data_IF_121284280298
#
_entry.id   IF_121284280298
#
_cell.length_a   1.000
_cell.length_b   1.000
_cell.length_c   1.000
_cell.angle_alpha   90.00
_cell.angle_beta   90.00
_cell.angle_gamma   90.00
#
_symmetry.space_group_name_H-M   'P 1'
#
loop_
_entity.id
_entity.type
_entity.pdbx_description
1 polymer ?
#
# COMPACT_ATOMS: atom_id res chain seq x y z
N UNK A 1 -21.18 -12.32 -1.34
CA UNK A 1 -21.43 -13.16 -2.46
C UNK A 1 -23.27 -12.85 -2.35
N UNK A 2 -24.03 -13.04 -3.15
CA UNK A 2 -25.09 -13.01 -3.20
C UNK A 2 -25.55 -14.42 -3.14
N UNK A 3 -25.26 -15.09 -3.93
CA UNK A 3 -25.82 -16.48 -4.67
C UNK A 3 -24.48 -17.72 -4.72
N UNK A 4 -24.86 -18.71 -4.53
CA UNK A 4 -23.90 -19.14 -5.26
C UNK A 4 -22.61 -19.62 -4.60
N UNK A 5 -21.80 -20.45 -5.32
CA UNK A 5 -20.11 -20.44 -4.70
C UNK A 5 -19.27 -20.25 -6.26
N UNK A 6 -18.15 -19.64 -5.47
CA UNK A 6 -16.88 -19.46 -6.71
C UNK A 6 -15.46 -19.38 -6.36
N UNK A 7 -14.68 -19.75 -7.31
CA UNK A 7 -13.68 -19.38 -7.12
C UNK A 7 -12.46 -18.25 -7.17
N UNK A 8 -11.94 -18.04 -6.18
CA UNK A 8 -11.20 -16.49 -6.22
C UNK A 8 -9.82 -16.54 -6.13
N UNK A 9 -9.44 -16.98 -7.10
CA UNK A 9 -7.73 -16.69 -7.22
C UNK A 9 -7.01 -15.23 -6.96
N UNK A 10 -6.43 -15.47 -5.99
CA UNK A 10 -5.30 -13.96 -5.46
C UNK A 10 -4.23 -14.11 -5.41
N UNK A 11 -3.55 -13.45 -5.46
CA UNK A 11 -2.22 -13.58 -5.13
C UNK A 11 -1.23 -14.73 -4.78
N UNK A 12 -1.44 -15.64 -5.75
CA UNK A 12 -1.22 -16.80 -6.17
C UNK A 12 -1.68 -18.12 -5.13
N UNK A 13 -2.53 -17.52 -4.82
CA UNK A 13 -3.68 -18.41 -3.34
C UNK A 13 -4.84 -18.33 -4.12
N UNK A 14 -5.92 -19.26 -3.67
CA UNK A 14 -7.04 -20.18 -3.99
C UNK A 14 -7.91 -19.81 -2.68
N UNK A 15 -9.06 -19.42 -3.18
CA UNK A 15 -9.87 -19.32 -1.48
C UNK A 15 -11.33 -19.58 -2.50
N UNK A 16 -12.32 -19.86 -2.19
CA UNK A 16 -13.86 -20.57 -2.55
C UNK A 16 -14.49 -19.49 -1.18
N UNK A 17 -15.47 -18.84 -2.28
CA UNK A 17 -16.23 -17.66 -1.84
C UNK A 17 -17.93 -18.38 -1.62
N UNK A 18 -18.64 -18.02 -1.12
CA UNK A 18 -19.89 -18.85 -0.78
C UNK A 18 -20.52 -17.44 -0.35
N UNK A 19 -22.59 -17.35 -0.66
CA UNK A 19 -23.45 -16.54 -0.04
C UNK A 19 -23.15 -16.38 1.03
N UNK A 20 -23.05 -14.70 1.57
CA UNK A 20 -22.37 -14.46 2.50
C UNK A 20 -21.22 -14.00 2.88
N UNK A 21 -20.29 -14.30 1.72
CA UNK A 21 -19.14 -13.87 1.94
C UNK A 21 -19.11 -12.33 1.33
N UNK A 22 -18.10 -12.21 2.03
CA UNK A 22 -17.42 -10.29 1.63
C UNK A 22 -15.93 -10.39 1.49
N UNK A 23 -15.54 -9.88 0.73
CA UNK A 23 -14.09 -10.28 0.57
C UNK A 23 -13.20 -8.65 0.35
N UNK A 24 -12.28 -8.04 0.76
CA UNK A 24 -11.52 -6.81 0.41
C UNK A 24 -10.59 -6.90 -0.21
N UNK A 25 -10.89 -6.84 -1.64
CA UNK A 25 -9.34 -7.00 -2.61
C UNK A 25 -8.77 -5.82 -2.75
N UNK A 26 -7.39 -5.27 -2.66
CA UNK A 26 -6.52 -4.35 -2.76
C UNK A 26 -6.02 -3.78 -4.33
N UNK A 27 -5.77 -2.30 -4.34
CA UNK A 27 -5.15 -2.05 -5.75
C UNK A 27 -4.38 -3.05 -5.78
N UNK A 28 -3.29 -3.62 -5.44
CA UNK A 28 -2.16 -4.22 -5.23
C UNK A 28 -2.27 -6.03 -5.26
N UNK A 29 -3.67 -6.49 -5.07
CA UNK A 29 -3.93 -7.74 -5.87
C UNK A 29 -4.61 -8.17 -6.79
N UNK A 30 -3.70 -9.00 -7.05
CA UNK A 30 -3.88 -9.68 -8.74
C UNK A 30 -4.51 -10.78 -8.61
N UNK A 31 -5.62 -10.90 -9.18
CA UNK A 31 -7.23 -11.32 -8.72
C UNK A 31 -8.10 -11.83 -9.83
N UNK A 32 -8.10 -13.23 -10.36
CA UNK A 32 -9.99 -13.38 -11.16
C UNK A 32 -10.58 -14.51 -10.40
N UNK A 33 -11.87 -14.11 -11.05
CA UNK A 33 -12.74 -15.41 -10.25
C UNK A 33 -13.33 -16.45 -11.78
N UNK A 34 -13.40 -17.77 -11.16
CA UNK A 34 -13.35 -18.81 -11.53
C UNK A 34 -14.72 -19.55 -11.17
N UNK A 35 -15.40 -20.62 -11.97
CA UNK A 35 -16.43 -20.97 -11.55
C UNK A 35 -16.21 -22.38 -11.05
N UNK A 36 -16.94 -22.59 -9.78
CA UNK A 36 -16.59 -24.20 -9.12
C UNK A 36 -17.34 -25.21 -10.17
N UNK A 37 -18.34 -25.08 -10.95
CA UNK A 37 -18.80 -26.19 -12.23
C UNK A 37 -19.70 -25.26 -12.79
N UNK A 38 -20.83 -25.85 -13.49
CA UNK A 38 -21.99 -24.94 -14.18
C UNK A 38 -23.06 -24.34 -13.62
N UNK A 39 -22.44 -24.10 -12.08
CA UNK A 39 -23.90 -23.43 -11.35
C UNK A 39 -23.45 -21.93 -11.40
N UNK A 40 -24.55 -21.24 -11.48
CA UNK A 40 -24.95 -19.64 -11.29
C UNK A 40 -24.83 -19.30 -10.37
N UNK A 41 -23.76 -18.22 -10.13
CA UNK A 41 -23.43 -17.03 -9.34
C UNK A 41 -23.68 -15.56 -9.33
N UNK A 42 -23.92 -15.18 -8.36
CA UNK A 42 -24.48 -14.12 -8.29
C UNK A 42 -23.60 -13.09 -7.25
N UNK A 43 -22.89 -11.97 -7.52
CA UNK A 43 -22.07 -11.33 -6.82
C UNK A 43 -22.11 -10.03 -7.39
N UNK A 44 -21.78 -8.82 -6.01
CA UNK A 44 -22.20 -7.44 -5.99
C UNK A 44 -20.46 -7.15 -5.88
N UNK A 45 -19.84 -6.39 -6.93
CA UNK A 45 -18.45 -5.82 -6.34
C UNK A 45 -18.45 -4.31 -6.37
N UNK A 46 -18.17 -3.89 -5.44
CA UNK A 46 -18.24 -2.16 -4.92
C UNK A 46 -16.75 -2.04 -5.19
N UNK A 47 -16.23 -1.04 -6.41
CA UNK A 47 -15.10 0.14 -6.13
C UNK A 47 -15.17 0.79 -5.79
N UNK A 48 -13.97 1.38 -4.99
CA UNK A 48 -13.83 2.28 -4.31
C UNK A 48 -12.48 3.12 -3.95
N UNK A 49 -12.15 4.08 -4.27
CA UNK A 49 -11.29 4.38 -4.70
C UNK A 49 -10.27 4.86 -3.33
N UNK A 50 -9.50 4.61 -3.26
CA UNK A 50 -8.31 4.49 -2.11
C UNK A 50 -8.58 5.53 -0.87
N UNK A 51 -8.24 6.80 -1.62
CA UNK A 51 -8.50 8.05 -0.66
C UNK A 51 -9.84 8.16 -0.17
N UNK A 52 -10.82 7.65 -0.47
CA UNK A 52 -12.11 7.58 0.44
C UNK A 52 -11.92 6.51 1.50
N UNK A 53 -11.22 5.68 1.61
CA UNK A 53 -10.87 4.17 2.44
C UNK A 53 -9.87 5.18 3.27
N UNK A 54 -9.11 5.76 2.61
CA UNK A 54 -8.03 6.94 3.96
C UNK A 54 -8.76 7.71 4.54
N UNK A 55 -9.77 8.52 3.78
CA UNK A 55 -10.14 9.46 4.47
C UNK A 55 -11.27 8.83 5.72
N UNK A 56 -11.88 7.75 5.68
CA UNK A 56 -12.77 6.93 6.87
C UNK A 56 -11.56 6.90 7.92
N UNK A 57 -10.12 6.38 7.60
CA UNK A 57 -9.29 6.17 8.60
C UNK A 57 -9.03 7.01 9.58
N UNK A 58 -9.26 8.39 8.68
CA UNK A 58 -9.03 9.77 9.46
C UNK A 58 -9.97 10.02 10.34
N UNK A 59 -11.12 9.59 9.55
CA UNK A 59 -12.40 10.57 10.34
C UNK A 59 -12.45 9.34 11.57
N UNK A 60 -12.04 8.31 11.59
CA UNK A 60 -12.25 7.58 12.71
C UNK A 60 -11.29 7.64 13.69
N UNK A 61 -10.34 8.53 13.10
CA UNK A 61 -9.01 8.47 14.49
C UNK A 61 -8.13 7.08 14.55
N UNK A 62 -8.88 6.19 13.27
CA UNK A 62 -7.89 4.63 14.42
C UNK A 62 -7.72 3.79 12.55
N UNK A 63 -6.35 3.34 12.59
CA UNK A 63 -5.73 3.15 12.18
C UNK A 63 -5.98 1.66 11.83
N UNK A 64 -6.23 1.09 12.75
CA UNK A 64 -6.11 -0.43 12.89
C UNK A 64 -6.82 -1.10 11.87
N UNK A 65 -8.00 -0.03 10.92
CA UNK A 65 -8.45 -1.39 9.79
C UNK A 65 -7.30 -1.58 8.73
N UNK A 66 -7.12 0.16 8.06
CA UNK A 66 -5.46 -0.18 7.36
C UNK A 66 -4.48 -1.49 7.99
N UNK A 67 -4.11 -0.87 9.06
CA UNK A 67 -3.39 -2.40 9.30
C UNK A 67 -3.95 -3.82 8.95
N UNK A 68 -4.87 -3.61 8.82
CA UNK A 68 -5.56 -5.17 8.87
C UNK A 68 -5.62 -5.13 7.49
N UNK A 69 -6.12 -4.07 6.75
CA UNK A 69 -6.65 -4.66 4.97
C UNK A 69 -5.49 -4.70 4.66
N UNK A 70 -4.14 -4.18 5.13
CA UNK A 70 -2.96 -4.04 4.29
C UNK A 70 -1.76 -4.98 4.83
N UNK A 71 -2.48 -5.59 6.07
CA UNK A 71 -1.40 -7.00 6.55
C UNK A 71 -0.57 -7.84 5.70
N UNK A 72 -2.16 -8.73 5.48
CA UNK A 72 -1.84 -10.20 4.94
C UNK A 72 -1.57 -9.81 3.45
N UNK A 73 -1.07 -11.53 3.00
CA UNK A 73 -0.72 -11.82 1.70
C UNK A 73 -2.24 -11.94 1.55
N UNK A 74 -3.25 -12.72 1.42
CA UNK A 74 -4.23 -12.85 1.05
C UNK A 74 -5.48 -11.82 1.71
N UNK A 75 -6.26 -11.55 1.20
CA UNK A 75 -7.55 -10.59 2.01
C UNK A 75 -8.24 -11.43 3.09
N UNK A 76 -9.06 -11.16 3.95
CA UNK A 76 -9.64 -12.06 4.80
C UNK A 76 -11.20 -12.08 4.13
N UNK A 77 -11.24 -13.18 4.36
CA UNK A 77 -13.14 -13.37 4.13
C UNK A 77 -13.73 -13.51 4.83
N UNK A 78 -15.02 -12.30 5.14
CA UNK A 78 -16.08 -11.95 6.20
C UNK A 78 -17.01 -12.06 5.54
N UNK A 79 -17.64 -13.35 6.81
CA UNK A 79 -18.96 -14.00 6.47
C UNK A 79 -20.14 -13.14 7.15
N UNK A 80 -20.76 -12.58 6.32
CA UNK A 80 -22.54 -12.06 6.70
C UNK A 80 -23.50 -12.83 7.29
N UNK A 81 -24.18 -12.48 8.36
CA UNK A 81 -25.38 -13.09 8.78
C UNK A 81 -26.68 -12.98 6.88
N UNK A 82 -27.29 -14.48 6.94
CA UNK A 82 -28.42 -14.28 5.99
C UNK A 82 -28.88 -12.73 6.08
N UNK A 83 -29.60 -12.42 6.85
CA UNK A 83 -30.37 -11.31 7.08
C UNK A 83 -29.50 -10.21 6.24
N UNK A 84 -28.21 -9.86 6.84
CA UNK A 84 -27.71 -8.69 6.50
C UNK A 84 -27.10 -8.83 4.81
N UNK A 85 -27.51 -9.75 4.33
CA UNK A 85 -27.04 -10.27 2.12
C UNK A 85 -27.87 -9.05 2.05
N UNK A 86 -29.15 -9.71 2.07
CA UNK A 86 -30.09 -8.19 1.51
C UNK A 86 -30.23 -7.03 1.50
N UNK A 87 -29.92 -6.83 3.34
CA UNK A 87 -30.18 -5.64 3.80
C UNK A 87 -28.63 -4.79 2.64
N UNK A 88 -27.79 -4.93 3.27
CA UNK A 88 -26.41 -4.75 2.81
C UNK A 88 -26.49 -4.17 1.12
N UNK A 89 -27.10 -5.48 0.39
CA UNK A 89 -26.87 -5.28 -1.24
C UNK A 89 -28.23 -4.28 -1.62
N UNK A 90 -29.45 -4.24 -0.68
CA UNK A 90 -30.24 -3.09 -1.22
C UNK A 90 -29.57 -1.67 -0.84
N UNK A 91 -29.00 -1.40 0.23
CA UNK A 91 -28.16 -0.79 0.25
C UNK A 91 -27.07 0.17 -0.68
N UNK A 92 -26.71 -1.00 -1.06
CA UNK A 92 -25.69 -0.37 -2.15
C UNK A 92 -26.40 0.30 -3.71
N UNK A 93 -27.69 -1.07 -3.96
CA UNK A 93 -28.32 -0.84 -5.13
C UNK A 93 -29.06 0.45 -4.88
N UNK A 94 -29.38 0.78 -3.63
CA UNK A 94 -29.73 2.51 -3.24
C UNK A 94 -28.84 3.55 -3.56
N UNK A 95 -27.59 3.43 -3.43
CA UNK A 95 -25.94 4.76 -3.79
C UNK A 95 -26.34 4.62 -5.23
N UNK A 96 -26.08 3.34 -5.95
CA UNK A 96 -26.57 3.87 -7.54
C UNK A 96 -27.49 4.75 -8.43
N UNK A 97 -28.84 4.04 -7.31
CA UNK A 97 -30.03 5.35 -7.53
C UNK A 97 -29.90 6.54 -7.70
N UNK A 98 -29.52 6.77 -6.38
CA UNK A 98 -29.23 8.05 -6.24
C UNK A 98 -27.66 8.82 -7.11
N UNK A 99 -27.50 8.29 -7.97
CA UNK A 99 -26.03 8.79 -8.62
C UNK A 99 -26.68 9.86 -10.20
N UNK A 100 -27.62 9.42 -10.34
CA UNK A 100 -28.42 9.86 -11.68
C UNK A 100 -29.06 11.20 -11.10
N UNK A 101 -30.10 10.88 -9.89
CA UNK A 101 -30.64 11.77 -9.00
C UNK A 101 -29.79 13.21 -8.34
N UNK A 102 -29.11 12.66 -7.60
CA UNK A 102 -28.48 13.33 -6.43
C UNK A 102 -27.43 12.90 -6.14
N UNK A 103 -26.23 13.21 -6.97
CA UNK A 103 -24.80 12.87 -6.63
C UNK A 103 -24.26 13.06 -5.54
N UNK A 104 -24.55 14.28 -4.73
CA UNK A 104 -23.75 14.66 -3.36
C UNK A 104 -24.17 13.60 -2.35
N UNK A 105 -25.91 13.64 -2.50
CA UNK A 105 -26.14 12.37 -1.21
C UNK A 105 -26.11 11.11 -2.16
N UNK A 106 -25.54 10.41 -3.15
CA UNK A 106 -25.18 9.67 -2.93
C UNK A 106 -24.11 8.74 -2.73
N UNK A 107 -22.39 10.30 -2.95
CA UNK A 107 -21.91 10.43 -2.56
C UNK A 107 -21.44 9.92 -0.56
N UNK A 108 -22.56 11.00 -0.04
CA UNK A 108 -22.18 10.90 1.38
C UNK A 108 -22.71 9.65 1.76
N UNK A 109 -24.00 9.14 1.21
CA UNK A 109 -24.26 7.76 1.00
C UNK A 109 -23.28 6.54 1.07
N UNK A 110 -22.43 6.85 -0.01
CA UNK A 110 -21.08 5.49 -0.28
C UNK A 110 -20.18 5.98 0.85
N UNK A 111 -19.87 7.09 1.77
CA UNK A 111 -19.55 7.31 2.54
C UNK A 111 -20.02 6.61 4.08
N UNK A 112 -21.07 6.45 4.35
CA UNK A 112 -21.82 6.35 5.52
C UNK A 112 -21.64 4.56 5.41
N UNK A 113 -21.97 4.20 4.03
CA UNK A 113 -22.02 2.64 3.93
C UNK A 113 -20.48 2.10 4.29
N UNK A 114 -19.49 2.84 4.02
CA UNK A 114 -18.13 2.51 3.92
C UNK A 114 -17.68 2.29 5.33
N UNK A 115 -18.01 3.51 6.10
CA UNK A 115 -17.55 3.59 7.24
C UNK A 115 -18.67 2.32 8.38
N UNK A 116 -20.17 2.37 8.02
CA UNK A 116 -20.86 0.91 8.31
C UNK A 116 -19.88 -0.35 8.34
N UNK A 117 -19.62 -0.98 7.05
CA UNK A 117 -18.79 -2.21 6.55
C UNK A 117 -17.53 -2.34 7.55
N UNK A 118 -17.02 -1.00 7.51
CA UNK A 118 -15.43 -1.24 8.02
C UNK A 118 -15.28 -1.32 9.66
N UNK A 119 -16.30 -0.21 10.21
CA UNK A 119 -16.65 -0.26 11.63
C UNK A 119 -17.13 -2.12 12.49
N UNK A 120 -18.09 -2.50 11.75
CA UNK A 120 -18.90 -4.30 11.67
C UNK A 120 -18.02 -5.20 11.60
N UNK A 121 -16.62 -4.90 10.08
CA UNK A 121 -16.13 -6.09 10.06
C UNK A 121 -14.50 -6.04 10.52
N UNK A 122 -14.08 -5.15 11.10
CA UNK A 122 -12.34 -4.68 11.15
C UNK A 122 -12.56 -4.32 12.15
N UNK A 123 -13.02 -3.57 12.90
CA UNK A 123 -13.28 -2.84 14.68
C UNK A 123 -13.99 -3.67 15.67
N UNK A 124 -14.93 -4.95 15.24
CA UNK A 124 -15.34 -5.66 15.93
C UNK A 124 -14.01 -6.73 16.80
N UNK A 125 -14.31 -6.92 17.96
CA UNK A 125 -13.41 -7.66 18.99
C UNK A 125 -13.39 -9.06 18.34
N UNK A 126 -13.84 -9.96 17.18
CA UNK A 126 -13.68 -10.91 16.67
C UNK A 126 -12.93 -10.65 15.60
N UNK A 127 -12.26 -9.73 15.36
CA UNK A 127 -11.06 -10.00 14.35
C UNK A 127 -9.40 -10.17 14.95
N UNK A 128 -9.52 -11.31 15.60
CA UNK A 128 -8.11 -12.06 15.84
C UNK A 128 -7.39 -12.17 14.50
N UNK A 129 -6.70 -11.02 14.42
CA UNK A 129 -6.11 -11.37 13.22
C UNK A 129 -4.76 -12.10 13.73
N UNK A 130 -4.73 -13.45 13.23
CA UNK A 130 -3.94 -14.36 13.36
C UNK A 130 -2.47 -14.23 12.61
N UNK A 131 -1.13 -14.00 13.01
CA UNK A 131 0.00 -13.81 12.37
C UNK A 131 0.24 -13.29 11.37
N UNK A 132 0.68 -11.67 10.89
CA UNK A 132 1.48 -11.51 9.98
C UNK A 132 2.35 -10.60 10.19
N UNK A 133 3.26 -12.09 10.45
CA UNK A 133 4.67 -11.55 10.30
C UNK A 133 5.43 -10.93 8.98
N UNK A 134 4.90 -11.26 8.03
CA UNK A 134 5.53 -11.34 6.60
C UNK A 134 5.44 -9.93 6.16
N UNK A 135 6.03 -9.27 5.94
CA UNK A 135 6.20 -8.08 4.98
C UNK A 135 4.92 -7.91 3.77
N UNK A 136 3.75 -6.73 4.26
CA UNK A 136 2.70 -6.76 3.27
C UNK A 136 3.09 -6.43 2.10
N UNK A 137 2.57 -7.02 1.04
CA UNK A 137 2.86 -7.07 -0.77
C UNK A 137 2.62 -5.52 -1.67
N UNK A 138 2.09 -4.56 -0.69
CA UNK A 138 1.77 -2.99 -0.62
C UNK A 138 3.27 -2.66 -0.50
N UNK A 139 3.68 -2.88 0.67
CA UNK A 139 5.04 -1.64 0.98
C UNK A 139 5.96 -2.77 -0.14
N UNK A 140 6.01 -3.81 -0.11
CA UNK A 140 7.56 -3.87 -1.29
C UNK A 140 6.99 -3.58 -2.67
N UNK A 141 5.81 -3.58 -2.90
CA UNK A 141 5.78 -2.67 -4.35
C UNK A 141 6.33 -0.95 -3.70
N UNK A 142 5.81 -0.68 -3.03
CA UNK A 142 5.91 0.69 -2.14
C UNK A 142 7.65 0.97 -2.57
N UNK A 143 8.36 0.23 -1.75
CA UNK A 143 9.62 0.07 -2.31
C UNK A 143 10.16 -0.08 -3.58
N UNK A 144 9.71 -0.59 -4.36
CA UNK A 144 9.99 -0.75 -5.67
C UNK A 144 10.07 0.44 -6.37
N UNK A 145 8.64 0.95 -6.17
CA UNK A 145 8.14 2.31 -7.08
C UNK A 145 9.20 3.33 -6.03
N UNK A 146 9.63 3.18 -5.46
CA UNK A 146 10.37 4.38 -4.22
C UNK A 146 11.66 4.68 -5.54
N UNK A 147 12.22 3.27 -5.75
CA UNK A 147 13.55 3.26 -6.24
C UNK A 147 13.52 4.10 -7.96
N UNK A 148 12.55 4.51 -8.14
CA UNK A 148 12.16 5.61 -9.33
C UNK A 148 12.91 7.03 -9.05
N UNK A 149 13.80 7.68 -9.49
CA UNK A 149 14.63 8.65 -9.60
C UNK A 149 13.97 10.01 -9.16
N UNK A 150 12.65 10.19 -9.97
CA UNK A 150 11.51 10.88 -9.52
C UNK A 150 10.89 10.87 -8.07
N UNK A 151 10.41 9.87 -7.80
CA UNK A 151 10.09 9.13 -6.51
C UNK A 151 11.27 9.53 -5.46
N UNK A 152 12.45 9.32 -6.06
CA UNK A 152 13.34 9.94 -4.70
C UNK A 152 13.81 11.24 -4.63
N UNK A 153 13.18 12.21 -6.03
CA UNK A 153 13.77 13.62 -5.42
C UNK A 153 12.63 14.00 -4.84
N UNK A 154 11.59 13.76 -5.31
CA UNK A 154 10.35 13.76 -4.39
C UNK A 154 10.08 13.77 -2.90
N UNK A 155 10.31 12.38 -2.44
CA UNK A 155 11.30 12.24 -1.11
C UNK A 155 9.69 11.61 -0.25
N UNK A 156 9.51 12.15 0.46
CA UNK A 156 8.59 11.69 2.15
C UNK A 156 7.49 12.11 1.28
N UNK A 157 7.32 12.98 0.69
CA UNK A 157 5.42 13.23 -0.48
C UNK A 157 5.03 12.30 -1.05
N UNK A 158 6.45 11.75 -2.18
CA UNK A 158 5.68 10.78 -3.23
C UNK A 158 5.71 10.03 -2.38
N UNK A 159 6.31 9.38 -1.41
CA UNK A 159 6.09 8.04 -0.38
C UNK A 159 4.92 8.02 -0.05
N UNK A 160 4.10 8.96 0.83
CA UNK A 160 2.96 9.12 1.00
C UNK A 160 2.13 9.24 0.26
N UNK A 161 1.97 9.72 -1.10
CA UNK A 161 1.06 9.87 -2.24
C UNK A 161 1.24 8.28 -2.98
N UNK A 162 2.10 7.88 -2.42
CA UNK A 162 2.08 6.37 -3.38
C UNK A 162 1.84 5.13 -2.46
N UNK A 163 1.76 5.42 -0.93
CA UNK A 163 1.36 4.49 -0.07
C UNK A 163 -0.47 4.12 -0.26
N UNK A 164 -0.75 2.78 -0.25
CA UNK A 164 -2.68 3.05 0.32
C UNK A 164 -3.04 2.95 1.47
N UNK A 165 -1.81 4.42 2.35
CA UNK A 165 -2.43 4.42 3.41
C UNK A 165 -2.15 6.03 4.29
N UNK A 166 -2.53 5.99 5.56
CA UNK A 166 -2.05 7.31 5.97
C UNK A 166 -0.50 7.50 6.22
N UNK A 167 -0.14 8.47 6.33
CA UNK A 167 1.32 9.05 6.75
C UNK A 167 2.01 8.13 8.34
N UNK A 168 1.25 8.55 9.45
CA UNK A 168 0.63 7.55 10.54
C UNK A 168 1.24 6.04 10.41
N UNK A 169 0.22 4.89 9.70
CA UNK A 169 0.40 3.79 9.23
C UNK A 169 1.68 3.51 8.64
N UNK A 170 2.24 4.51 7.18
CA UNK A 170 3.28 3.78 7.20
C UNK A 170 4.39 4.05 8.12
N UNK A 171 4.67 5.01 8.79
CA UNK A 171 5.49 5.26 9.78
C UNK A 171 5.36 3.95 10.31
N UNK A 172 4.24 3.31 10.92
CA UNK A 172 4.39 2.23 12.04
C UNK A 172 4.31 0.83 10.68
N UNK A 173 4.55 0.44 10.29
CA UNK A 173 4.36 -0.55 9.04
C UNK A 173 5.80 -0.58 8.65
N UNK A 174 6.89 0.64 8.51
CA UNK A 174 7.67 0.53 7.91
C UNK A 174 9.00 0.12 9.22
N UNK A 175 8.21 0.67 10.68
CA UNK A 175 9.30 0.42 11.53
C UNK A 175 8.72 -1.12 11.94
N UNK A 176 7.28 -1.71 11.61
CA UNK A 176 7.46 -3.02 12.48
C UNK A 176 8.07 -4.11 11.36
N UNK A 177 8.41 -3.63 10.06
CA UNK A 177 8.68 -4.56 8.84
C UNK A 177 10.07 -4.46 8.35
N UNK A 178 10.51 -3.03 8.52
CA UNK A 178 11.71 -2.69 7.45
C UNK A 178 12.74 -1.91 8.75
N UNK A 179 12.62 -2.03 9.75
CA UNK A 179 12.96 -1.33 11.04
C UNK A 179 13.78 -0.20 10.51
N UNK A 180 12.79 0.71 9.99
CA UNK A 180 13.74 1.99 9.78
C UNK A 180 12.50 2.84 9.00
N UNK A 181 12.46 4.11 9.56
CA UNK A 181 11.60 5.52 9.68
C UNK A 181 11.14 5.95 7.82
N UNK A 182 10.43 5.97 7.19
CA UNK A 182 9.97 6.45 6.03
C UNK A 182 11.05 7.26 5.68
N UNK A 183 11.65 8.22 5.71
CA UNK A 183 13.06 9.39 5.83
C UNK A 183 14.03 8.49 5.40
N UNK A 184 14.16 7.21 6.54
CA UNK A 184 15.80 6.43 6.38
C UNK A 184 15.40 5.53 5.23
N UNK A 185 14.30 5.20 4.81
CA UNK A 185 14.37 4.33 3.96
C UNK A 185 14.99 5.61 2.29
N UNK A 186 14.31 6.39 2.56
CA UNK A 186 14.47 7.25 0.94
C UNK A 186 16.13 8.19 1.20
N UNK A 187 16.60 8.21 2.18
CA UNK A 187 18.15 8.32 2.10
C UNK A 187 18.84 7.56 2.33
N UNK A 188 18.33 6.58 2.22
CA UNK A 188 19.35 5.21 2.18
C UNK A 188 19.11 4.66 0.26
N UNK A 189 18.42 4.69 0.00
CA UNK A 189 17.91 4.17 -1.36
C UNK A 189 18.63 5.76 -2.17
N UNK A 190 18.53 7.20 -2.02
CA UNK A 190 19.52 8.20 -2.59
C UNK A 190 20.65 7.72 -2.00
N UNK A 191 21.44 7.14 -1.00
CA UNK A 191 22.86 6.98 -1.06
C UNK A 191 23.15 5.66 -1.76
N UNK A 192 22.48 4.96 -1.83
CA UNK A 192 22.60 3.53 -2.54
C UNK A 192 22.75 4.12 -4.47
N UNK A 193 21.73 4.75 -4.67
CA UNK A 193 21.73 5.23 -5.94
C UNK A 193 22.78 6.43 -6.24
N UNK A 194 22.98 7.50 -5.28
CA UNK A 194 24.73 7.90 -5.64
C UNK A 194 25.72 7.20 -5.87
N UNK A 195 25.88 6.14 -4.70
CA UNK A 195 26.95 5.35 -5.09
C UNK A 195 26.74 4.50 -6.49
N UNK A 196 26.11 3.95 -6.62
CA UNK A 196 25.94 3.51 -8.17
C UNK A 196 26.47 5.08 -9.15
N UNK A 197 25.70 6.10 -9.34
CA UNK A 197 26.19 7.10 -10.19
C UNK A 197 27.37 7.60 -9.53
N UNK A 198 27.84 7.43 -8.85
CA UNK A 198 29.42 7.48 -8.70
C UNK A 198 30.41 6.94 -9.26
N UNK A 199 30.18 5.63 -8.97
CA UNK A 199 31.05 4.33 -9.71
C UNK A 199 30.83 4.35 -11.39
N UNK A 200 29.56 4.94 -11.77
CA UNK A 200 29.35 4.27 -13.10
C UNK A 200 29.38 5.81 -14.12
N UNK A 201 29.23 6.91 -13.34
CA UNK A 201 29.39 8.37 -14.41
C UNK A 201 30.83 9.39 -14.22
N UNK A 202 30.54 10.40 -14.59
CA UNK A 202 31.53 11.44 -14.49
C UNK A 202 31.06 12.41 -13.77
N UNK A 203 29.61 12.31 -13.63
CA UNK A 203 28.45 13.43 -13.59
C UNK A 203 28.96 14.49 -12.28
N UNK A 204 29.11 15.99 -11.95
CA UNK A 204 29.44 15.91 -10.74
C UNK A 204 28.83 15.90 -9.63
N UNK A 205 29.29 15.33 -8.62
CA UNK A 205 29.44 14.98 -7.07
C UNK A 205 28.00 15.96 -6.74
N UNK A 206 27.60 17.32 -7.08
CA UNK A 206 26.98 18.74 -6.86
C UNK A 206 25.57 18.01 -8.04
N UNK A 207 25.51 17.61 -9.15
CA UNK A 207 24.64 17.22 -9.46
C UNK A 207 24.21 16.36 -9.26
N UNK A 208 24.75 14.99 -9.01
CA UNK A 208 24.27 13.76 -8.54
C UNK A 208 23.61 14.19 -7.06
N UNK A 209 23.87 14.38 -6.30
CA UNK A 209 23.30 15.26 -5.02
C UNK A 209 21.64 16.05 -5.01
N UNK A 210 22.06 16.70 -6.22
CA UNK A 210 20.83 17.58 -6.54
C UNK A 210 19.53 16.54 -7.09
N UNK A 211 19.95 15.62 -8.22
CA UNK A 211 18.82 15.17 -8.84
C UNK A 211 18.12 14.29 -7.88
N UNK A 212 18.93 13.94 -6.75
CA UNK A 212 18.75 12.72 -6.06
C UNK A 212 18.05 13.32 -5.04
N UNK A 213 17.39 14.99 -5.04
CA UNK A 213 16.90 15.44 -4.02
C UNK A 213 17.28 15.58 -2.63
N UNK A 214 18.77 16.01 -2.45
CA UNK A 214 19.01 16.71 -1.52
C UNK A 214 19.54 17.98 -1.14
N UNK A 215 18.66 18.85 -0.25
CA UNK A 215 18.50 19.87 -0.11
C UNK A 215 19.85 21.04 0.36
N UNK A 216 21.47 20.18 0.40
CA UNK A 216 22.10 20.22 0.82
C UNK A 216 23.53 19.33 0.28
N UNK A 217 24.32 20.10 -0.27
CA UNK A 217 25.70 19.28 -0.29
C UNK A 217 26.37 18.48 0.81
N UNK A 218 26.33 19.75 1.52
CA UNK A 218 26.99 19.11 3.30
C UNK A 218 26.11 18.38 3.95
N UNK A 219 24.80 17.63 3.59
CA UNK A 219 24.32 16.89 4.56
C UNK A 219 24.38 15.60 3.25
N UNK A 220 24.81 15.52 2.50
CA UNK A 220 24.85 14.63 1.39
C UNK A 220 25.99 14.22 1.63
N UNK A 221 27.25 14.98 1.77
CA UNK A 221 28.84 14.49 2.01
C UNK A 221 28.98 13.80 3.49
N UNK A 222 28.11 14.29 4.65
CA UNK A 222 28.14 13.74 5.85
C UNK A 222 27.11 12.47 5.40
N UNK A 223 25.96 12.13 5.31
CA UNK A 223 25.59 10.87 5.58
C UNK A 223 26.19 9.75 4.45
N UNK A 224 26.85 10.45 3.35
CA UNK A 224 27.22 9.49 2.66
C UNK A 224 28.90 8.82 3.27
N UNK A 225 29.69 9.71 3.99
CA UNK A 225 30.61 9.56 4.43
C UNK A 225 30.04 8.53 5.78
N UNK A 226 28.94 8.96 6.25
CA UNK A 226 28.67 7.89 7.69
C UNK A 226 28.08 6.55 6.65
N UNK A 227 27.28 6.56 5.78
CA UNK A 227 27.36 5.04 5.01
C UNK A 227 28.60 4.14 4.46
N UNK A 228 28.76 4.80 3.97
CA UNK A 228 30.35 4.27 3.14
C UNK A 228 31.47 4.57 3.92
N UNK A 229 31.58 4.91 4.96
CA UNK A 229 32.64 5.49 5.34
C UNK A 229 33.80 5.92 4.61
N UNK A 230 33.82 6.94 3.93
CA UNK A 230 34.26 7.08 2.19
C UNK A 230 33.89 8.22 1.94
N UNK A 231 34.19 10.12 1.88
CA UNK A 231 33.75 10.94 1.09
C UNK A 231 33.08 10.87 -0.35
N UNK A 232 32.19 11.10 -1.02
CA UNK A 232 31.67 10.69 -2.48
C UNK A 232 32.98 10.68 -3.08
N UNK A 233 33.94 11.48 -3.60
CA UNK A 233 35.15 11.92 -4.18
C UNK A 233 35.54 10.86 -4.55
N UNK A 234 36.29 10.16 -3.10
CA UNK A 234 37.00 9.12 -2.54
C UNK A 234 36.56 8.10 -3.25
N UNK A 235 35.23 7.47 -3.10
CA UNK A 235 34.44 6.54 -3.10
C UNK A 235 34.57 6.27 -4.88
N UNK A 236 34.40 7.56 -5.58
CA UNK A 236 34.62 7.25 -7.24
C UNK A 236 35.93 6.71 -7.47
N UNK A 237 36.82 7.66 -6.68
CA UNK A 237 38.04 6.98 -7.34
C UNK A 237 38.44 5.44 -7.02
N UNK A 238 37.88 4.91 -6.26
CA UNK A 238 38.06 3.58 -5.57
C UNK A 238 37.36 2.45 -6.25
N UNK A 239 36.11 3.09 -6.45
CA UNK A 239 35.65 2.05 -7.66
C UNK A 239 36.00 1.83 -8.92
N UNK A 240 36.32 3.31 -9.44
CA UNK A 240 37.44 3.02 -10.77
C UNK A 240 38.71 1.83 -10.60
N UNK A 241 39.28 2.23 -9.46
CA UNK A 241 40.70 1.49 -9.42
C UNK A 241 40.45 -0.33 -9.09
N UNK A 242 38.92 -0.66 -8.68
CA UNK A 242 38.77 -1.65 -8.05
C UNK A 242 37.58 -2.94 -8.66
N UNK A 243 37.15 -2.30 -9.71
CA UNK A 243 36.09 -2.89 -10.17
C UNK A 243 34.95 -3.93 -9.66
N UNK A 244 34.94 -3.28 -8.03
CA UNK A 244 33.70 -3.78 -7.61
C UNK A 244 32.56 -2.59 -6.79
N UNK A 245 31.75 -3.01 -6.51
CA UNK A 245 30.97 -2.38 -5.70
C UNK A 245 31.43 -2.45 -4.64
N UNK A 246 31.22 -1.85 -3.39
CA UNK A 246 31.62 -2.29 -1.93
C UNK A 246 30.35 -2.50 -1.50
N UNK A 247 29.71 -3.68 -1.02
CA UNK A 247 28.33 -3.52 -0.42
C UNK A 247 28.04 -3.24 0.93
#
# INVERSE_FOLDING_TARGET
>A
MLNGKINHHINSALQTLSTGDLVFIRPSDHHYFAPLKDEKCELINLAVKLDSLIDVSRYLGNDQFLENFTGSVIPVVFKMQNYQIDETANELLSINSYQITNPLLSRIKAKVFLVNIFTKYFLSDDFSGENNSSVPQWLKSLCGKLKDPENLRTGIEAMSALAPCTHEHLCKVCKKYLKKTPSELILGYRLETAARKLSGTQDKIFTIASELGFKSISYFHKEFKNTYSMSPAAYRKHSKVCGLIPV
#
